data_IF_110563680190
#
_entry.id   IF_110563680190
#
_cell.length_a   1.000
_cell.length_b   1.000
_cell.length_c   1.000
_cell.angle_alpha   90.00
_cell.angle_beta   90.00
_cell.angle_gamma   90.00
#
_symmetry.space_group_name_H-M   'P 1'
#
loop_
_entity.id
_entity.type
_entity.pdbx_description
1 polymer ?
#
# COMPACT_ATOMS: atom_id res chain seq x y z
N UNK A 1 -13.41 -10.81 12.48
CA UNK A 1 -12.86 -9.39 13.09
C UNK A 1 -11.35 -9.77 13.71
N UNK A 2 -11.42 -10.69 14.75
CA UNK A 2 -10.23 -11.01 15.61
C UNK A 2 -9.05 -11.47 15.29
N UNK A 3 -9.35 -12.43 14.39
CA UNK A 3 -7.55 -12.99 13.61
C UNK A 3 -7.00 -11.82 12.71
N UNK A 4 -7.61 -10.70 12.12
CA UNK A 4 -6.58 -9.65 10.81
C UNK A 4 -6.15 -8.76 12.07
N UNK A 5 -6.97 -8.10 12.88
CA UNK A 5 -5.82 -7.56 14.36
C UNK A 5 -4.83 -8.52 14.32
N UNK A 6 -4.87 -9.29 14.88
CA UNK A 6 -3.41 -10.58 15.00
C UNK A 6 -2.52 -10.61 14.23
N UNK A 7 -2.96 -10.74 13.19
CA UNK A 7 -2.23 -10.64 11.77
C UNK A 7 -1.44 -9.32 11.80
N UNK A 8 -2.56 -8.09 11.57
CA UNK A 8 -1.74 -7.04 11.68
C UNK A 8 -0.90 -6.36 12.89
N UNK A 9 -1.06 -6.84 14.02
CA UNK A 9 -0.38 -6.87 14.98
C UNK A 9 0.92 -7.34 15.01
N UNK A 10 0.91 -8.39 14.40
CA UNK A 10 2.32 -9.40 13.83
C UNK A 10 3.47 -8.78 12.68
N UNK A 11 2.22 -8.10 11.62
CA UNK A 11 3.16 -7.36 11.08
C UNK A 11 4.17 -6.44 11.25
N UNK A 12 3.00 -5.63 12.14
CA UNK A 12 3.59 -4.56 12.51
C UNK A 12 5.16 -4.70 13.69
N UNK A 13 4.92 -5.69 14.00
CA UNK A 13 5.99 -6.39 15.17
C UNK A 13 7.10 -6.65 14.16
N UNK A 14 7.11 -6.96 12.91
CA UNK A 14 8.04 -7.45 12.06
C UNK A 14 9.15 -6.42 11.54
N UNK A 15 9.94 -7.32 11.05
CA UNK A 15 10.72 -6.39 10.05
C UNK A 15 10.69 -5.83 8.92
N UNK A 16 9.04 -6.61 8.11
CA UNK A 16 8.74 -6.28 7.14
C UNK A 16 8.58 -4.85 6.90
N UNK A 17 8.14 -4.60 5.45
CA UNK A 17 7.84 -3.08 5.15
C UNK A 17 6.84 -3.18 4.24
N UNK A 18 6.35 -4.42 3.83
CA UNK A 18 5.19 -5.20 2.72
C UNK A 18 5.03 -6.07 3.09
N UNK A 19 3.90 -6.78 3.39
CA UNK A 19 3.46 -8.48 3.41
C UNK A 19 1.56 -8.15 2.32
N UNK A 20 2.14 -9.15 1.47
CA UNK A 20 0.80 -9.33 0.74
C UNK A 20 -0.12 -10.49 0.87
N UNK A 21 -1.30 -10.80 1.29
CA UNK A 21 -1.79 -12.20 1.60
C UNK A 21 -2.83 -12.03 0.68
N UNK A 22 -3.48 -13.53 -0.01
CA UNK A 22 -4.68 -13.88 -0.56
C UNK A 22 -4.83 -15.31 -0.17
N UNK A 23 -6.67 -15.19 0.29
CA UNK A 23 -7.10 -16.12 0.66
C UNK A 23 -6.59 -16.42 2.31
N UNK A 24 -5.90 -15.73 2.83
CA UNK A 24 -5.81 -15.91 4.32
C UNK A 24 -3.92 -16.36 3.97
N UNK A 25 -3.42 -16.73 2.93
CA UNK A 25 -1.97 -17.23 2.71
C UNK A 25 -1.25 -15.99 2.25
N UNK A 26 -0.02 -15.84 3.26
CA UNK A 26 0.80 -14.79 2.98
C UNK A 26 1.69 -15.31 1.62
N UNK A 27 1.68 -14.72 0.59
CA UNK A 27 2.10 -14.85 -0.83
C UNK A 27 3.30 -14.14 -1.29
N UNK A 28 3.61 -12.88 -0.27
CA UNK A 28 4.54 -12.07 -0.83
C UNK A 28 5.22 -11.36 0.45
N UNK A 29 6.00 -11.12 0.77
CA UNK A 29 6.70 -10.17 1.64
C UNK A 29 8.02 -9.41 0.78
N UNK A 30 8.47 -7.96 1.35
CA UNK A 30 9.58 -7.09 1.14
C UNK A 30 9.54 -6.29 2.05
N UNK A 31 11.07 -6.30 2.11
CA UNK A 31 11.20 -5.39 3.46
C UNK A 31 12.05 -3.63 2.28
N UNK A 32 12.06 -3.66 1.32
CA UNK A 32 12.35 -2.21 0.59
C UNK A 32 11.46 -1.52 0.41
N UNK A 33 11.88 -0.20 0.81
CA UNK A 33 11.54 0.70 0.96
C UNK A 33 10.29 1.71 0.10
N UNK A 34 9.71 2.20 0.24
CA UNK A 34 8.33 3.22 -0.69
C UNK A 34 7.80 2.01 -1.31
N UNK A 35 7.24 2.19 -2.93
CA UNK A 35 6.28 1.50 -3.50
C UNK A 35 7.00 0.08 -4.33
N UNK A 36 8.35 0.40 -4.18
CA UNK A 36 9.52 -0.75 -4.48
C UNK A 36 8.83 -2.14 -4.67
N UNK A 37 8.39 -2.80 -3.46
CA UNK A 37 7.52 -3.86 -3.26
C UNK A 37 6.35 -4.30 -3.65
N UNK A 38 5.61 -3.19 -3.67
CA UNK A 38 4.41 -3.10 -4.28
C UNK A 38 4.90 -3.27 -5.74
N UNK A 39 5.31 -2.80 -6.83
CA UNK A 39 5.79 -2.77 -7.90
C UNK A 39 6.88 -4.26 -8.02
N UNK A 40 7.63 -4.90 -7.55
CA UNK A 40 8.28 -5.81 -7.29
C UNK A 40 7.24 -7.13 -7.36
N UNK A 41 6.18 -7.07 -6.24
CA UNK A 41 4.76 -7.75 -6.65
C UNK A 41 4.31 -8.16 -8.17
N UNK A 42 3.80 -6.88 -8.28
CA UNK A 42 3.07 -6.57 -9.90
C UNK A 42 3.93 -7.16 -10.67
N UNK A 43 4.89 -6.76 -10.83
CA UNK A 43 5.91 -7.53 -11.94
C UNK A 43 6.32 -8.86 -11.68
N UNK A 44 6.05 -9.87 -10.68
CA UNK A 44 6.34 -11.01 -10.60
C UNK A 44 5.07 -11.63 -10.80
N UNK A 45 4.30 -11.42 -10.99
CA UNK A 45 2.77 -11.81 -10.73
C UNK A 45 1.93 -11.69 -12.05
N UNK A 46 3.07 -12.55 -12.73
CA UNK A 46 2.17 -12.99 -14.44
C UNK A 46 0.53 -13.93 -14.23
N UNK A 47 -0.12 -12.83 -14.95
CA UNK A 47 -1.37 -13.00 -15.16
C UNK A 47 -2.50 -13.49 -13.79
N UNK A 48 -2.51 -14.23 -13.10
CA UNK A 48 -2.95 -14.72 -11.68
C UNK A 48 -4.06 -13.57 -11.49
N UNK A 49 -5.07 -14.14 -10.83
CA UNK A 49 -6.45 -13.67 -10.52
C UNK A 49 -5.80 -12.95 -8.98
N UNK A 50 -6.11 -11.49 -8.95
CA UNK A 50 -6.32 -10.59 -7.84
C UNK A 50 -7.22 -10.59 -7.13
N UNK A 51 -7.83 -12.03 -6.56
CA UNK A 51 -9.24 -12.15 -5.97
C UNK A 51 -8.93 -11.80 -4.26
N UNK A 52 -8.84 -10.80 -3.60
CA UNK A 52 -8.92 -11.00 -2.08
C UNK A 52 -7.63 -10.90 -1.48
N UNK A 53 -7.05 -9.72 -2.24
CA UNK A 53 -5.75 -9.22 -1.64
C UNK A 53 -6.22 -8.37 -0.68
N UNK A 54 -5.13 -9.06 0.56
CA UNK A 54 -4.91 -8.47 1.29
C UNK A 54 -3.56 -7.21 1.69
N UNK A 55 -3.32 -6.28 1.69
CA UNK A 55 -1.78 -5.69 1.77
C UNK A 55 -1.86 -4.97 3.30
N UNK A 56 -0.98 -5.60 3.34
CA UNK A 56 -0.25 -4.77 4.53
C UNK A 56 1.15 -3.96 4.61
N UNK A 57 1.11 -2.92 4.87
CA UNK A 57 2.04 -2.14 4.71
C UNK A 57 2.30 -1.00 6.05
N UNK A 58 3.66 -0.77 6.26
CA UNK A 58 3.62 0.59 7.68
C UNK A 58 3.39 1.85 6.98
N UNK A 59 3.82 2.55 5.87
CA UNK A 59 3.70 3.66 5.40
C UNK A 59 2.84 4.10 3.83
N UNK A 60 1.80 4.37 4.25
CA UNK A 60 0.32 3.90 3.53
C UNK A 60 0.21 5.19 2.93
N UNK A 61 1.46 6.13 1.27
CA UNK A 61 1.00 7.31 0.93
C UNK A 61 0.55 6.76 -0.27
N UNK A 62 0.09 7.87 -1.20
CA UNK A 62 -0.92 7.81 -2.18
C UNK A 62 -0.48 7.22 -3.40
N UNK A 63 0.77 7.45 -3.42
CA UNK A 63 1.44 6.58 -4.39
C UNK A 63 1.21 5.15 -4.07
N UNK A 64 1.35 4.50 -2.96
CA UNK A 64 1.32 3.23 -2.60
C UNK A 64 -0.46 2.89 -2.76
N UNK A 65 -0.95 3.54 -2.17
CA UNK A 65 -2.99 3.60 -2.36
C UNK A 65 -3.08 3.30 -4.01
N UNK A 66 -2.31 3.98 -4.61
CA UNK A 66 -2.61 3.81 -6.36
C UNK A 66 -2.29 2.44 -6.63
N UNK A 67 -1.28 1.97 -6.34
CA UNK A 67 -0.66 0.63 -6.66
C UNK A 67 -1.49 -0.44 -5.93
N UNK A 68 -2.57 -0.14 -4.68
CA UNK A 68 -2.94 -1.51 -4.47
C UNK A 68 -4.78 -1.02 -4.68
N UNK A 69 -4.89 0.20 -5.26
CA UNK A 69 -5.82 0.38 -6.29
C UNK A 69 -5.84 -0.76 -7.59
N UNK A 70 -4.42 -0.28 -8.25
CA UNK A 70 -4.50 -0.81 -9.54
C UNK A 70 -4.32 -2.62 -9.38
N UNK A 71 -3.52 -3.22 -8.31
CA UNK A 71 -3.90 -4.63 -8.19
C UNK A 71 -5.59 -5.22 -7.48
N UNK A 72 -6.26 -4.20 -7.30
CA UNK A 72 -7.66 -4.28 -7.06
C UNK A 72 -7.47 -4.86 -5.59
N UNK A 73 -6.54 -4.51 -4.64
CA UNK A 73 -6.64 -4.66 -3.21
C UNK A 73 -8.49 -5.02 -2.95
N UNK A 74 -8.58 -5.90 -1.89
CA UNK A 74 -10.03 -5.85 -0.97
C UNK A 74 -9.73 -4.67 0.32
N UNK A 75 -8.74 -4.98 0.82
CA UNK A 75 -8.15 -4.29 1.84
C UNK A 75 -6.29 -4.10 2.20
N UNK A 76 -6.67 -2.48 2.09
CA UNK A 76 -4.87 -2.13 2.70
C UNK A 76 -4.84 -1.67 4.38
N UNK A 77 -4.47 -2.20 4.84
CA UNK A 77 -3.72 -1.89 6.20
C UNK A 77 -2.07 -1.08 6.07
N UNK A 78 -2.45 0.08 7.29
CA UNK A 78 -1.33 1.10 7.51
C UNK A 78 -0.93 1.14 8.58
N UNK A 79 0.25 1.07 8.97
CA UNK A 79 0.64 2.21 10.22
C UNK A 79 0.45 3.22 10.52
N UNK A 80 0.60 3.97 9.25
CA UNK A 80 0.29 5.51 9.40
C UNK A 80 0.06 5.73 7.59
N UNK A 81 -0.93 6.47 7.62
CA UNK A 81 -1.40 6.42 6.39
C UNK A 81 -1.70 7.98 5.71
N UNK A 82 -1.43 8.65 4.72
CA UNK A 82 -1.80 9.92 4.14
C UNK A 82 -3.69 10.37 4.33
N UNK A 83 -3.94 11.14 4.65
CA UNK A 83 -5.05 11.49 3.88
C UNK A 83 -5.21 11.70 2.61
N UNK A 84 -4.41 11.56 1.64
CA UNK A 84 -4.39 11.66 0.42
C UNK A 84 -4.13 10.08 0.14
N UNK A 85 -4.08 9.14 0.96
CA UNK A 85 -4.19 7.98 0.18
C UNK A 85 -5.37 7.42 0.93
N UNK A 86 -6.13 7.97 2.03
CA UNK A 86 -7.59 7.65 2.31
C UNK A 86 -8.57 8.09 1.01
N UNK A 87 -8.31 9.04 0.70
CA UNK A 87 -9.57 9.92 -0.34
C UNK A 87 -8.78 8.62 -1.56
N UNK A 88 -7.69 8.56 -2.04
CA UNK A 88 -7.43 8.02 -2.91
C UNK A 88 -8.15 5.96 -3.00
N UNK A 89 -8.32 5.53 -1.80
CA UNK A 89 -8.74 4.62 -1.47
C UNK A 89 -10.24 4.71 -1.47
N UNK A 90 -10.64 5.13 -0.60
CA UNK A 90 -12.12 5.69 -0.64
C UNK A 90 -12.66 5.74 -2.00
N UNK A 91 -12.02 6.97 -2.57
CA UNK A 91 -12.88 7.10 -4.40
C UNK A 91 -12.70 5.40 -4.98
N UNK A 92 -11.46 4.68 -5.14
CA UNK A 92 -11.76 3.73 -5.85
C UNK A 92 -12.47 2.35 -4.63
N UNK A 93 -13.10 2.96 -3.32
CA UNK A 93 -13.90 2.16 -3.04
C UNK A 93 -13.20 0.19 -2.55
N UNK A 94 -11.63 0.71 -2.29
CA UNK A 94 -10.78 0.15 -1.28
C UNK A 94 -10.98 0.58 -0.38
N UNK A 95 -11.34 -0.74 0.50
CA UNK A 95 -11.25 -0.92 2.49
C UNK A 95 -10.03 -0.44 2.45
N UNK A 96 -10.26 -0.18 4.24
CA UNK A 96 -8.63 0.26 4.38
C UNK A 96 -8.84 0.51 5.80
N UNK A 97 -7.91 0.47 6.85
CA UNK A 97 -7.67 0.49 8.04
C UNK A 97 -6.07 1.39 8.21
N UNK A 98 -6.19 2.52 8.93
CA UNK A 98 -4.82 3.19 9.53
C UNK A 98 -4.90 3.52 10.80
N UNK A 99 -3.61 2.88 11.13
CA UNK A 99 -3.89 2.91 12.97
C UNK A 99 -3.71 4.43 12.66
N UNK A 100 -2.71 5.40 12.41
CA UNK A 100 -2.39 6.44 12.48
C UNK A 100 -2.78 7.16 10.93
N UNK A 101 -3.58 8.71 10.89
CA UNK A 101 -3.54 9.43 9.37
C UNK A 101 -2.42 10.85 9.64
N UNK A 102 -1.71 10.84 9.08
CA UNK A 102 -0.82 12.36 8.45
C UNK A 102 -1.50 13.22 7.49
N UNK A 103 -1.06 14.16 7.27
CA UNK A 103 -1.82 14.87 6.17
C UNK A 103 -1.15 14.84 4.48
N UNK A 104 0.17 13.97 5.02
CA UNK A 104 1.05 14.09 3.93
C UNK A 104 2.33 13.26 4.43
N UNK A 105 2.72 11.98 3.51
CA UNK A 105 4.04 11.96 3.63
C UNK A 105 5.34 12.13 3.28
N UNK A 106 5.72 12.49 4.43
CA UNK A 106 7.22 13.75 3.93
C UNK A 106 8.24 12.53 3.52
N UNK A 107 9.27 13.41 2.76
CA UNK A 107 10.80 12.65 2.84
C UNK A 107 11.22 12.45 3.78
N UNK A 108 12.68 11.82 4.08
CA UNK A 108 13.31 11.06 5.40
C UNK A 108 13.87 11.94 6.28
N UNK A 109 14.19 13.59 5.68
CA UNK A 109 14.87 14.76 6.40
C UNK A 109 13.36 15.56 6.75
N UNK A 110 12.41 14.98 6.72
CA UNK A 110 11.01 16.10 6.58
C UNK A 110 11.09 17.27 6.08
N UNK A 111 12.21 17.64 5.12
CA UNK A 111 11.82 19.14 4.62
C UNK A 111 10.47 19.43 3.29
N UNK A 112 10.38 18.45 2.83
CA UNK A 112 9.11 18.35 2.02
C UNK A 112 8.31 17.37 2.00
N UNK A 113 7.16 17.11 0.86
CA UNK A 113 6.63 15.87 0.16
C UNK A 113 7.25 14.66 -0.03
N UNK A 114 7.49 13.53 0.14
CA UNK A 114 7.79 12.16 -0.28
C UNK A 114 7.83 12.27 -1.75
N UNK A 115 8.82 11.98 -2.25
CA UNK A 115 9.23 11.95 -3.80
C UNK A 115 7.70 10.88 -4.39
N UNK A 116 7.62 9.88 -4.09
CA UNK A 116 6.77 9.15 -4.63
C UNK A 116 5.08 9.76 -4.35
N UNK A 117 5.05 10.35 -3.09
CA UNK A 117 3.38 11.41 -3.10
C UNK A 117 3.52 12.03 -3.77
N UNK A 118 4.36 12.81 -4.31
CA UNK A 118 4.83 14.15 -4.81
C UNK A 118 4.35 13.57 -6.09
N UNK A 119 4.90 12.66 -6.98
CA UNK A 119 4.40 11.80 -8.14
C UNK A 119 3.33 11.64 -8.45
N UNK A 120 2.58 10.85 -7.45
CA UNK A 120 1.41 10.50 -7.51
C UNK A 120 0.15 11.77 -7.34
N UNK A 121 0.47 12.71 -7.36
CA UNK A 121 0.11 13.57 -7.32
C UNK A 121 -1.36 13.49 -8.95
N UNK A 122 -2.60 14.38 -9.00
CA UNK A 122 -3.41 14.33 -10.25
C UNK A 122 -3.65 12.61 -10.95
N UNK A 123 -2.23 11.80 -10.53
CA UNK A 123 -2.60 10.36 -11.49
C UNK A 123 -3.42 9.60 -10.97
N UNK A 124 -3.91 8.79 -12.25
CA UNK A 124 -4.68 7.57 -11.68
C UNK A 124 -4.10 6.48 -11.66
N UNK A 125 -4.90 5.47 -10.88
CA UNK A 125 -4.10 3.98 -10.87
C UNK A 125 -3.21 3.29 -11.73
N UNK A 126 -3.43 3.77 -13.20
CA UNK A 126 -3.38 3.47 -14.17
C UNK A 126 -1.74 3.89 -14.91
N UNK A 127 -1.84 5.48 -14.82
CA UNK A 127 -0.97 5.96 -14.90
C UNK A 127 0.08 6.47 -13.82
N UNK A 128 -0.48 6.26 -13.04
CA UNK A 128 0.75 6.13 -11.92
C UNK A 128 1.86 4.70 -12.03
N UNK A 129 1.35 3.53 -12.31
CA UNK A 129 1.84 2.14 -12.40
C UNK A 129 2.71 2.21 -13.95
N UNK A 130 2.45 2.67 -15.06
CA UNK A 130 2.82 3.44 -16.23
C UNK A 130 4.06 3.99 -15.88
N UNK A 131 4.46 4.73 -15.51
CA UNK A 131 5.45 5.49 -15.21
C UNK A 131 6.31 5.22 -13.77
N UNK A 132 5.98 3.98 -13.40
CA UNK A 132 6.98 3.16 -12.77
C UNK A 132 7.51 2.08 -13.06
N UNK A 133 6.82 1.87 -14.52
CA UNK A 133 7.64 0.54 -15.20
C UNK A 133 8.68 0.92 -16.32
#
# INVERSE_FOLDING_TARGET
MFLIKEKFKKFLNSSWGLEISQKEKIIFRSKKSGVRGLLDFINKRESRSCDNLVIFDKIVGRGAALLAIHLKAKIVYGELGSKLAARALRKYKIDFYFRQICANILNRDKSGLCPIEKLSLGKTPEEFYINQS
#
